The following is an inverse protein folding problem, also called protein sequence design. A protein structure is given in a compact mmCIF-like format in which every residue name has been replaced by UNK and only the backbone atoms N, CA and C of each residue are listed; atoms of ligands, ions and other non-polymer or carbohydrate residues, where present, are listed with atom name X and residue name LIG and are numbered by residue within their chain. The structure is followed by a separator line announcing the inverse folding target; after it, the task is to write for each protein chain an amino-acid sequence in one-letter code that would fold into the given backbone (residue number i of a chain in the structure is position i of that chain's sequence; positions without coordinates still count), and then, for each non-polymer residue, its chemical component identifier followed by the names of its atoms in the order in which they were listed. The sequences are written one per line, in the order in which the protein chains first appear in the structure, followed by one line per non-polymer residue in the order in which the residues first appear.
data_IF_876413205435
#
_entry.id   IF_876413205435
#
_cell.length_a   1.000
_cell.length_b   1.000
_cell.length_c   1.000
_cell.angle_alpha   90.00
_cell.angle_beta   90.00
_cell.angle_gamma   90.00
#
_symmetry.space_group_name_H-M   'P 1'
#
loop_
_entity.id
_entity.type
_entity.pdbx_description
1 polymer ?
#
# COMPACT_ATOMS: atom_id res chain seq x y z
N UNK A 1 -3.15 16.91 -35.37
CA UNK A 1 -2.19 17.11 -34.36
C UNK A 1 -2.56 17.29 -33.27
N UNK A 2 -2.99 16.31 -31.85
CA UNK A 2 -3.82 16.25 -30.86
C UNK A 2 -2.74 15.86 -29.84
N UNK A 3 -2.37 17.45 -29.42
CA UNK A 3 -1.49 17.25 -27.81
C UNK A 3 -2.06 16.59 -26.98
N UNK A 4 -1.60 15.33 -26.71
CA UNK A 4 -1.94 15.10 -25.30
C UNK A 4 -1.18 15.91 -24.41
N UNK A 5 -2.15 16.65 -22.98
CA UNK A 5 -1.95 17.28 -22.24
C UNK A 5 -1.31 15.71 -20.76
N UNK A 6 -0.72 16.08 -20.53
CA UNK A 6 0.45 15.44 -19.41
C UNK A 6 -0.14 16.23 -18.39
N UNK A 7 -0.86 15.67 -17.47
CA UNK A 7 -1.38 16.90 -15.84
C UNK A 7 0.04 16.14 -15.12
N UNK A 8 0.97 16.69 -14.79
CA UNK A 8 1.32 16.24 -13.74
C UNK A 8 1.17 16.94 -12.44
N UNK A 9 0.13 15.97 -11.76
CA UNK A 9 -0.51 16.34 -10.51
C UNK A 9 1.01 16.97 -9.36
N UNK A 10 1.44 17.58 -9.15
CA UNK A 10 2.38 17.94 -8.50
C UNK A 10 2.02 18.27 -7.11
N UNK A 11 2.37 16.99 -6.22
CA UNK A 11 1.71 17.01 -4.69
C UNK A 11 3.17 16.98 -4.04
N UNK A 12 2.68 17.87 -3.14
CA UNK A 12 3.97 18.14 -2.05
C UNK A 12 5.07 17.57 -1.57
N UNK A 13 6.42 18.02 -1.17
CA UNK A 13 7.20 17.19 -0.67
C UNK A 13 7.75 15.70 -1.40
N UNK A 14 9.04 16.13 -2.13
CA UNK A 14 9.97 15.02 -3.11
C UNK A 14 10.01 14.42 -1.58
N UNK A 15 9.57 13.52 -1.37
CA UNK A 15 10.28 12.77 -0.28
C UNK A 15 10.86 11.87 -0.60
N UNK A 16 12.46 11.48 -0.21
CA UNK A 16 13.40 11.39 -1.03
C UNK A 16 13.08 9.96 -1.38
N UNK A 17 12.41 8.88 -0.14
CA UNK A 17 12.20 7.38 -0.93
C UNK A 17 11.42 7.53 -2.30
N UNK A 18 10.79 8.50 -2.79
CA UNK A 18 10.11 8.62 -3.82
C UNK A 18 10.91 8.91 -5.25
N UNK A 19 12.46 9.61 -5.47
CA UNK A 19 12.71 10.19 -6.56
C UNK A 19 12.82 9.24 -7.81
N UNK A 20 13.02 8.01 -7.01
CA UNK A 20 13.29 7.10 -8.47
C UNK A 20 11.93 6.14 -8.71
N UNK A 21 10.72 6.42 -7.66
CA UNK A 21 9.39 5.40 -7.78
C UNK A 21 8.89 6.22 -8.66
N UNK A 22 7.86 5.02 -9.53
CA UNK A 22 7.26 5.59 -10.47
C UNK A 22 6.16 4.64 -10.80
N UNK A 23 4.66 5.41 -11.25
CA UNK A 23 3.83 4.90 -11.84
C UNK A 23 3.37 5.09 -13.01
N UNK A 24 2.70 4.38 -14.01
CA UNK A 24 2.01 4.40 -14.94
C UNK A 24 0.90 3.17 -15.74
N UNK A 25 0.01 3.93 -16.47
CA UNK A 25 -0.26 3.11 -17.04
C UNK A 25 -0.09 2.51 -18.16
N UNK A 26 -0.49 1.66 -18.87
CA UNK A 26 -0.46 1.15 -19.94
C UNK A 26 -1.16 -0.09 -20.33
N UNK A 27 -2.25 -0.44 -21.70
CA UNK A 27 -2.70 -1.37 -21.97
C UNK A 27 -4.13 -2.18 -20.83
N UNK A 28 -4.48 -1.59 -19.85
CA UNK A 28 -5.01 -1.96 -18.52
C UNK A 28 -4.17 -2.44 -17.55
N UNK A 29 -2.64 -2.52 -17.91
CA UNK A 29 -2.03 -2.59 -16.69
C UNK A 29 -1.80 -1.32 -15.91
N UNK A 30 -1.68 -1.61 -14.71
CA UNK A 30 -0.69 -0.42 -13.86
C UNK A 30 1.03 -0.84 -13.54
N UNK A 31 1.41 -0.23 -13.65
CA UNK A 31 2.83 -0.48 -13.79
C UNK A 31 3.96 0.39 -12.59
N UNK A 32 4.59 -0.10 -11.65
CA UNK A 32 5.16 -0.15 -10.97
C UNK A 32 6.84 0.49 -10.65
N UNK A 33 7.42 0.92 -10.55
CA UNK A 33 9.05 0.50 -10.15
C UNK A 33 8.78 1.00 -8.75
N UNK A 34 9.76 0.53 -7.97
CA UNK A 34 10.18 0.35 -6.41
C UNK A 34 11.24 0.10 -6.25
N UNK A 35 12.20 0.74 -5.48
CA UNK A 35 13.28 0.40 -5.24
C UNK A 35 14.56 1.01 -4.22
N UNK A 36 15.08 0.42 -3.34
CA UNK A 36 15.80 1.08 -2.50
C UNK A 36 16.37 -0.04 -0.97
N UNK A 37 16.09 0.46 -0.09
CA UNK A 37 15.97 -0.47 1.34
C UNK A 37 14.40 -1.14 0.99
N UNK A 38 14.08 -2.20 2.00
CA UNK A 38 12.39 -3.10 1.86
C UNK A 38 11.24 -2.23 2.67
N UNK A 39 11.89 -0.80 3.53
CA UNK A 39 11.40 0.01 3.92
C UNK A 39 10.58 0.79 2.56
N UNK A 40 11.79 1.51 2.13
CA UNK A 40 11.50 2.19 1.11
C UNK A 40 10.43 1.82 -0.21
N UNK A 41 10.72 0.54 -0.32
CA UNK A 41 9.78 -0.27 -1.34
C UNK A 41 8.44 -0.74 -1.11
N UNK A 42 8.03 -0.61 0.01
CA UNK A 42 7.07 -0.73 1.29
C UNK A 42 6.31 0.67 0.51
N UNK A 43 7.32 1.65 1.22
CA UNK A 43 6.74 3.19 1.21
C UNK A 43 6.16 3.67 0.16
N UNK A 44 7.38 3.35 -1.47
CA UNK A 44 6.37 3.55 -2.53
C UNK A 44 5.92 2.66 -2.99
N UNK A 45 5.44 1.39 -2.47
CA UNK A 45 4.32 0.59 -2.93
C UNK A 45 2.89 1.07 -1.93
N UNK A 46 2.69 1.41 -1.26
CA UNK A 46 1.47 1.85 -0.76
C UNK A 46 1.39 2.96 -0.97
N UNK A 47 1.88 4.24 -0.82
CA UNK A 47 2.26 5.66 -1.62
C UNK A 47 2.24 5.83 -2.91
N UNK A 48 2.56 4.66 -4.25
CA UNK A 48 2.24 4.90 -5.52
C UNK A 48 0.64 4.34 -5.58
N UNK A 49 0.30 3.08 -4.98
CA UNK A 49 -0.80 2.15 -5.01
C UNK A 49 -2.07 2.65 -4.16
N UNK A 50 -1.97 3.77 -3.57
CA UNK A 50 -2.91 3.58 -2.04
C UNK A 50 -4.58 3.62 -2.55
N UNK A 51 -4.91 4.10 -3.62
CA UNK A 51 -6.24 3.77 -4.11
C UNK A 51 -6.78 2.20 -4.26
N UNK A 52 -5.75 2.32 -5.39
CA UNK A 52 -5.86 0.19 -5.63
C UNK A 52 -5.99 -0.77 -4.08
N UNK A 53 -5.07 0.21 -2.69
CA UNK A 53 -5.30 -0.64 -1.76
C UNK A 53 -5.97 -0.43 -0.57
N UNK A 54 -6.81 0.89 -0.74
CA UNK A 54 -8.09 0.98 -0.02
C UNK A 54 -9.24 0.52 -0.68
N UNK A 55 -9.19 0.21 -2.09
CA UNK A 55 -10.58 -0.59 -2.56
C UNK A 55 -10.36 -2.18 -1.92
N UNK A 56 -8.68 -2.72 -2.67
CA UNK A 56 -8.69 -4.03 -1.92
C UNK A 56 -8.97 -4.18 -0.42
N UNK A 57 -9.26 -3.32 0.38
CA UNK A 57 -9.08 -3.36 1.58
C UNK A 57 -10.31 -3.38 1.77
N UNK A 58 -11.03 -2.43 1.77
CA UNK A 58 -12.79 -2.30 1.48
C UNK A 58 -13.59 -3.53 1.13
N UNK A 59 -12.98 -4.58 0.45
CA UNK A 59 -13.49 -5.62 -0.55
C UNK A 59 -13.32 -6.81 0.37
N UNK A 60 -12.21 -6.75 1.44
CA UNK A 60 -11.58 -8.05 1.71
C UNK A 60 -12.04 -7.38 3.08
N UNK A 61 -12.28 -6.98 3.67
CA UNK A 61 -13.10 -6.81 4.68
C UNK A 61 -14.38 -6.90 4.78
N UNK A 62 -15.22 -6.74 3.51
CA UNK A 62 -16.63 -6.74 3.87
C UNK A 62 -16.72 -8.44 3.32
N UNK A 63 -15.67 -8.83 3.10
CA UNK A 63 -15.60 -10.32 2.37
C UNK A 63 -15.72 -11.53 3.91
N UNK A 64 -14.62 -11.11 4.37
CA UNK A 64 -13.90 -11.96 5.47
C UNK A 64 -14.67 -11.81 6.83
N UNK A 65 -15.32 -10.46 7.05
CA UNK A 65 -16.12 -10.38 8.22
C UNK A 65 -17.67 -11.11 7.87
N UNK A 66 -18.18 -11.18 6.50
CA UNK A 66 -19.36 -11.31 6.26
C UNK A 66 -19.55 -13.33 6.70
N UNK A 67 -18.01 -13.83 5.66
CA UNK A 67 -17.95 -15.19 5.60
C UNK A 67 -17.78 -15.89 6.93
N UNK A 68 -16.73 -15.48 7.78
CA UNK A 68 -16.16 -15.94 8.91
C UNK A 68 -17.21 -15.40 10.15
N UNK A 69 -18.29 -14.18 9.81
CA UNK A 69 -18.59 -14.35 11.41
C UNK A 69 -17.68 -13.55 12.47
N UNK A 70 -16.21 -13.47 11.98
CA UNK A 70 -15.73 -12.55 13.13
C UNK A 70 -15.55 -11.07 12.49
N UNK A 71 -15.50 -10.10 13.42
CA UNK A 71 -15.16 -8.51 13.62
C UNK A 71 -13.93 -8.20 12.75
N UNK A 72 -13.30 -6.95 12.90
CA UNK A 72 -12.20 -7.12 11.52
C UNK A 72 -11.06 -7.11 13.07
N UNK A 73 -11.55 -6.77 14.67
CA UNK A 73 -10.28 -6.67 15.43
C UNK A 73 -9.72 -8.01 15.76
N UNK A 74 -10.57 -9.33 15.76
CA UNK A 74 -10.74 -10.80 15.48
C UNK A 74 -8.89 -10.59 14.61
N UNK A 75 -9.12 -10.26 13.06
CA UNK A 75 -8.29 -10.05 11.97
C UNK A 75 -6.74 -9.48 12.38
N UNK A 76 -7.05 -8.27 13.21
CA UNK A 76 -6.01 -7.24 13.19
C UNK A 76 -4.59 -7.96 14.92
N UNK A 77 -5.84 -9.09 15.45
CA UNK A 77 -5.19 -9.56 16.23
C UNK A 77 -4.57 -11.12 16.00
N UNK A 78 -4.94 -11.64 14.97
CA UNK A 78 -4.72 -12.64 14.43
C UNK A 78 -3.21 -12.37 13.31
N UNK A 79 -3.54 -11.11 12.87
CA UNK A 79 -2.15 -10.82 12.04
C UNK A 79 -0.78 -10.72 12.78
N UNK A 80 -1.44 -9.48 14.04
CA UNK A 80 -0.01 -9.54 15.24
C UNK A 80 0.38 -10.71 16.09
N UNK A 81 -0.48 -11.68 16.18
CA UNK A 81 -0.25 -12.68 16.94
C UNK A 81 0.35 -13.59 16.66
N UNK A 82 -0.08 -14.21 15.50
CA UNK A 82 0.20 -15.59 14.47
C UNK A 82 1.17 -14.92 13.69
N UNK A 83 0.64 -14.19 12.70
CA UNK A 83 1.52 -13.80 11.57
C UNK A 83 2.78 -13.47 11.48
N UNK A 84 2.52 -12.00 12.31
CA UNK A 84 3.70 -11.08 12.27
C UNK A 84 5.10 -11.92 13.04
N UNK A 85 5.07 -12.61 13.75
CA UNK A 85 6.49 -13.39 14.75
C UNK A 85 6.73 -14.03 13.86
N UNK A 86 6.33 -14.90 12.78
CA UNK A 86 6.49 -15.58 11.67
C UNK A 86 7.13 -15.30 10.35
N UNK A 87 6.58 -13.48 10.05
CA UNK A 87 7.06 -12.81 9.16
C UNK A 87 8.08 -12.47 9.04
N UNK A 88 9.51 -12.64 8.11
CA UNK A 88 10.42 -12.32 8.01
C UNK A 88 10.89 -11.00 8.35
N UNK A 89 12.11 -10.44 9.04
CA UNK A 89 12.13 -8.70 8.91
C UNK A 89 12.14 -7.71 7.97
N UNK A 90 12.25 -9.08 7.00
CA UNK A 90 12.48 -8.14 5.34
C UNK A 90 10.93 -7.96 4.93
N UNK A 91 10.20 -9.00 5.11
CA UNK A 91 8.74 -8.51 4.33
C UNK A 91 7.59 -7.56 6.11
N UNK A 92 8.05 -8.00 6.94
CA UNK A 92 7.55 -6.48 8.45
C UNK A 92 8.15 -5.23 7.60
N UNK A 93 9.78 -4.97 7.12
CA UNK A 93 9.79 -3.70 6.95
C UNK A 93 9.24 -3.37 5.34
N UNK A 94 8.59 -3.86 4.55
CA UNK A 94 7.93 -3.79 3.69
C UNK A 94 6.48 -3.21 4.02
N UNK A 95 5.98 -4.19 4.64
CA UNK A 95 4.69 -4.30 5.11
C UNK A 95 4.61 -2.89 5.98
N UNK A 96 5.08 -2.16 6.63
CA UNK A 96 5.23 -1.34 7.80
C UNK A 96 5.51 -0.20 6.98
N UNK A 97 6.16 0.06 5.84
CA UNK A 97 6.30 0.69 4.72
C UNK A 97 5.19 0.88 3.81
N UNK A 98 4.54 0.04 3.33
CA UNK A 98 3.21 -0.12 2.97
C UNK A 98 2.11 0.85 3.73
N UNK A 99 2.08 0.42 4.58
CA UNK A 99 1.18 1.50 5.79
C UNK A 99 1.56 2.85 5.79
N UNK A 100 2.51 2.80 5.81
CA UNK A 100 3.40 4.61 5.88
C UNK A 100 2.86 5.18 4.80
N UNK A 101 3.11 4.24 3.89
CA UNK A 101 3.16 5.17 2.17
C UNK A 101 1.51 5.25 1.91
N UNK A 102 0.95 4.33 2.25
CA UNK A 102 -0.96 5.05 2.29
C UNK A 102 -0.75 6.10 2.94
N UNK A 103 -0.95 6.29 4.15
CA UNK A 103 -1.13 7.33 4.69
C UNK A 103 -0.61 8.06 4.92
N UNK A 104 0.52 8.24 3.81
CA UNK A 104 1.34 9.51 3.24
C UNK A 104 0.51 10.32 1.98
N UNK A 105 -0.56 9.15 1.38
CA UNK A 105 -1.55 9.45 0.56
C UNK A 105 -2.73 10.17 1.30
N UNK A 106 -3.45 9.80 2.34
CA UNK A 106 -4.43 10.17 3.00
C UNK A 106 -4.97 8.77 3.56
N UNK A 107 -4.87 7.59 2.88
CA UNK A 107 -5.29 6.51 3.43
C UNK A 107 -5.19 6.09 4.56
N UNK A 108 -6.41 6.05 5.70
CA UNK A 108 -6.29 5.79 6.98
C UNK A 108 -5.99 4.23 7.42
N UNK A 109 -5.09 3.59 6.77
CA UNK A 109 -4.89 2.29 7.48
C UNK A 109 -3.69 2.22 8.56
N UNK A 110 -3.06 1.39 9.06
CA UNK A 110 -2.01 0.41 9.50
C UNK A 110 -1.61 -0.43 9.53
N UNK A 111 -0.20 -1.40 9.97
CA UNK A 111 0.19 -2.39 9.51
C UNK A 111 -0.52 -3.21 9.96
N UNK A 112 -1.43 -3.22 10.79
CA UNK A 112 -2.56 -4.55 11.16
C UNK A 112 -3.87 -4.76 10.06
N UNK A 113 -4.02 -3.78 9.57
CA UNK A 113 -4.79 -3.79 7.80
C UNK A 113 -3.89 -4.28 6.41
N UNK A 114 -2.07 -4.23 6.63
CA UNK A 114 -2.15 -4.85 5.91
C UNK A 114 -1.51 -6.00 5.61
N UNK A 115 -1.36 -6.78 7.45
CA UNK A 115 -0.89 -8.01 7.23
C UNK A 115 -1.87 -9.18 7.37
#
# INVERSE_FOLDING_TARGET
MMALAISALAGDSSDARLQKAYRFQSGGWTYVHLEGSPSDVGYQHGYLLAPEVQDAFEAIKLFDVHQSGKDWEFFRAAARQMLWPHIDREYQQELQGIADGVKAKGVNLDVWDIV
#
